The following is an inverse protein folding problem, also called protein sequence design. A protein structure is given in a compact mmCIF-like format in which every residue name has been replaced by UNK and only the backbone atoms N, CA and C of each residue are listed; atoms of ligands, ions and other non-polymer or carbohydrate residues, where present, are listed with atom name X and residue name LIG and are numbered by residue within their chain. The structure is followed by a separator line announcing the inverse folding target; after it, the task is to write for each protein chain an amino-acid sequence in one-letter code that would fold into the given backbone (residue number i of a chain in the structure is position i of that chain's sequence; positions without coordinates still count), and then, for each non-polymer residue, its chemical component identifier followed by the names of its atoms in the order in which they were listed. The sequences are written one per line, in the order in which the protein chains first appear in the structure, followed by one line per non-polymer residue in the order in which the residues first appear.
data_IF_259958468519
#
_entry.id   IF_259958468519
#
_cell.length_a   1.000
_cell.length_b   1.000
_cell.length_c   1.000
_cell.angle_alpha   90.00
_cell.angle_beta   90.00
_cell.angle_gamma   90.00
#
_symmetry.space_group_name_H-M   'P 1'
#
loop_
_entity.id
_entity.type
_entity.pdbx_description
1 polymer ?
#
# COMPACT_ATOMS: atom_id res chain seq x y z
N UNK A 1 7.65 2.36 30.60
CA UNK A 1 7.80 3.52 28.93
C UNK A 1 6.98 2.56 27.96
N UNK A 2 6.03 3.19 27.26
CA UNK A 2 5.44 2.78 25.56
C UNK A 2 6.11 4.19 24.79
N UNK A 3 5.95 4.16 23.78
CA UNK A 3 6.26 5.35 22.99
C UNK A 3 5.69 4.50 21.84
N UNK A 4 4.54 5.21 21.72
CA UNK A 4 3.26 4.90 20.07
C UNK A 4 3.46 6.44 19.43
N UNK A 5 4.18 7.28 19.23
CA UNK A 5 3.94 8.86 19.22
C UNK A 5 3.97 8.53 17.09
N UNK A 6 3.62 7.35 16.32
CA UNK A 6 3.52 7.70 15.10
C UNK A 6 4.34 8.11 14.23
N UNK A 7 4.19 8.28 12.91
CA UNK A 7 4.97 8.95 11.80
C UNK A 7 3.75 9.97 11.13
N UNK A 8 5.11 11.07 10.31
CA UNK A 8 4.23 12.16 9.70
C UNK A 8 4.55 11.68 8.57
N UNK A 9 4.25 12.80 7.20
CA UNK A 9 4.45 12.92 6.16
C UNK A 9 6.21 13.45 5.87
N UNK A 10 7.05 12.44 4.75
CA UNK A 10 8.62 12.90 4.45
C UNK A 10 8.06 13.90 3.73
N UNK A 11 8.79 15.36 3.88
CA UNK A 11 9.64 16.21 2.94
C UNK A 11 10.75 15.94 2.18
N UNK A 12 10.92 15.54 0.28
CA UNK A 12 12.05 15.13 0.67
C UNK A 12 13.04 16.66 -0.07
N UNK A 13 14.25 17.06 0.37
CA UNK A 13 14.91 17.68 0.21
C UNK A 13 15.09 18.56 -1.00
N UNK A 14 14.08 18.54 -1.92
CA UNK A 14 14.13 19.69 -3.24
C UNK A 14 13.15 21.11 -3.12
N UNK A 15 14.37 22.01 -3.76
CA UNK A 15 13.94 23.36 -3.42
C UNK A 15 12.44 23.89 -3.92
N UNK A 16 12.02 24.60 -2.92
CA UNK A 16 10.48 25.19 -3.30
C UNK A 16 8.95 24.00 -2.93
N UNK A 17 9.94 22.81 -2.35
CA UNK A 17 9.24 21.73 -1.53
C UNK A 17 7.97 21.73 -0.33
N UNK A 18 8.68 22.81 0.34
CA UNK A 18 7.62 23.53 1.19
C UNK A 18 6.12 24.40 1.22
N UNK A 19 6.16 24.45 -0.28
CA UNK A 19 4.72 25.31 -1.07
C UNK A 19 4.42 23.97 -1.61
N UNK A 20 4.59 22.52 -1.71
CA UNK A 20 3.57 21.70 -1.70
C UNK A 20 2.93 21.05 -0.53
N UNK A 21 1.54 20.74 -0.61
CA UNK A 21 0.75 19.97 0.34
C UNK A 21 1.06 18.40 0.74
N UNK A 22 1.11 17.70 1.84
CA UNK A 22 1.23 16.71 2.15
C UNK A 22 -0.19 16.06 2.33
N UNK A 23 -0.26 14.68 2.74
CA UNK A 23 -1.29 13.95 2.77
C UNK A 23 -2.30 14.63 3.92
N UNK A 24 -2.22 14.90 4.94
CA UNK A 24 -2.91 16.20 5.77
C UNK A 24 -3.56 16.96 5.32
N UNK A 25 -3.10 18.03 4.63
CA UNK A 25 -3.58 19.27 3.99
C UNK A 25 -4.41 19.09 3.38
N UNK A 26 -4.66 17.97 2.41
CA UNK A 26 -5.86 17.84 1.39
C UNK A 26 -7.07 17.66 1.67
N UNK A 27 -7.11 16.93 3.47
CA UNK A 27 -8.66 17.01 4.11
C UNK A 27 -8.80 18.66 4.36
N UNK A 28 -8.18 19.62 4.35
CA UNK A 28 -8.26 21.19 4.86
C UNK A 28 -8.29 22.00 3.34
N UNK A 29 -8.40 21.03 2.04
CA UNK A 29 -9.02 22.02 0.86
C UNK A 29 -10.18 22.71 0.85
N UNK A 30 -9.93 23.93 1.23
CA UNK A 30 -11.29 25.16 1.42
C UNK A 30 -11.63 24.91 -0.51
N UNK A 31 -11.04 24.65 -1.08
CA UNK A 31 -11.92 24.18 -2.78
C UNK A 31 -10.81 23.51 -3.87
N UNK A 32 -10.77 22.76 -4.71
CA UNK A 32 -10.92 22.00 -5.20
C UNK A 32 -10.10 22.79 -6.81
N UNK A 33 -8.47 22.48 -6.47
CA UNK A 33 -7.98 22.50 -7.45
C UNK A 33 -8.15 22.07 -9.08
N UNK A 34 -8.23 23.01 -10.02
CA UNK A 34 -8.54 22.40 -11.46
C UNK A 34 -7.38 21.66 -11.67
N UNK A 35 -6.31 21.34 -11.39
CA UNK A 35 -4.97 20.52 -11.53
C UNK A 35 -3.72 20.49 -10.68
N UNK A 36 -3.89 19.11 -10.10
CA UNK A 36 -2.86 18.73 -9.16
C UNK A 36 -1.53 17.59 -9.85
N UNK A 37 -0.25 18.23 -9.49
CA UNK A 37 0.86 17.18 -9.38
C UNK A 37 0.55 16.44 -8.46
N UNK A 38 1.29 14.90 -8.49
CA UNK A 38 0.93 14.44 -7.07
C UNK A 38 2.26 13.67 -7.22
N UNK A 39 3.27 13.88 -5.90
CA UNK A 39 4.75 13.21 -6.29
C UNK A 39 5.00 12.56 -5.57
N UNK A 40 5.16 11.21 -5.70
CA UNK A 40 4.96 9.45 -5.44
C UNK A 40 4.55 8.66 -5.67
N UNK A 41 4.91 7.42 -5.42
CA UNK A 41 4.31 6.33 -6.37
C UNK A 41 4.07 5.14 -5.33
N UNK A 42 3.54 5.62 -4.17
CA UNK A 42 3.00 4.66 -3.23
C UNK A 42 1.65 4.75 -3.06
N UNK A 43 1.11 3.72 -1.81
CA UNK A 43 -0.26 3.92 -1.56
C UNK A 43 -1.05 5.37 -1.91
N UNK A 44 -0.45 6.24 -0.76
CA UNK A 44 -0.84 7.32 -0.88
C UNK A 44 -0.95 8.08 -2.13
N UNK A 45 0.08 8.18 -2.45
CA UNK A 45 -0.02 9.08 -3.98
C UNK A 45 -0.82 8.79 -4.70
N UNK A 46 -1.27 6.80 -4.98
CA UNK A 46 -2.41 6.23 -5.76
C UNK A 46 -3.43 6.83 -5.18
N UNK A 47 -3.81 6.24 -4.04
CA UNK A 47 -5.31 6.84 -3.55
C UNK A 47 -5.21 8.59 -3.61
N UNK A 48 -4.82 9.35 -3.12
CA UNK A 48 -4.97 10.61 -3.47
C UNK A 48 -5.43 11.05 -4.92
N UNK A 49 -4.14 10.26 -5.58
CA UNK A 49 -4.35 10.73 -7.18
C UNK A 49 -5.73 10.29 -7.65
N UNK A 50 -6.42 8.73 -7.17
CA UNK A 50 -7.91 8.42 -7.45
C UNK A 50 -9.01 9.42 -6.98
N UNK A 51 -9.04 9.71 -5.79
CA UNK A 51 -9.48 10.48 -4.96
C UNK A 51 -10.00 12.00 -5.90
N UNK A 52 -8.57 12.80 -6.32
CA UNK A 52 -8.50 13.70 -7.05
C UNK A 52 -9.29 13.86 -8.40
N UNK A 53 -9.12 12.87 -9.41
CA UNK A 53 -9.80 12.51 -10.71
C UNK A 53 -11.23 12.26 -10.02
N UNK A 54 -11.46 11.65 -9.25
CA UNK A 54 -12.48 11.33 -9.06
C UNK A 54 -13.80 12.55 -9.27
N UNK A 55 -13.02 13.72 -8.24
CA UNK A 55 -13.35 14.99 -8.11
C UNK A 55 -13.34 15.59 -9.14
N UNK A 56 -12.56 15.12 -10.62
CA UNK A 56 -12.99 15.80 -11.64
C UNK A 56 -11.86 16.70 -11.61
N UNK A 57 -10.64 16.67 -10.80
CA UNK A 57 -9.23 17.30 -11.09
C UNK A 57 -8.08 16.98 -11.96
N UNK A 58 -7.76 17.49 -12.76
CA UNK A 58 -6.60 17.12 -13.88
C UNK A 58 -5.81 16.68 -13.16
N UNK A 59 -5.19 15.24 -12.73
CA UNK A 59 -4.36 14.49 -12.20
C UNK A 59 -3.08 14.35 -13.11
N UNK A 60 -1.79 14.17 -12.40
CA UNK A 60 -0.65 13.69 -12.71
C UNK A 60 0.17 13.32 -11.67
N UNK A 61 0.41 12.04 -12.16
CA UNK A 61 1.08 10.76 -10.60
C UNK A 61 2.79 11.03 -11.43
N UNK A 62 3.88 11.41 -10.42
CA UNK A 62 5.06 11.83 -10.61
C UNK A 62 6.08 11.04 -10.15
N UNK A 63 6.92 9.96 -10.82
CA UNK A 63 7.38 8.96 -9.86
C UNK A 63 8.99 8.22 -10.58
N UNK A 64 9.78 8.70 -9.87
CA UNK A 64 10.83 8.23 -10.11
C UNK A 64 11.02 6.97 -10.56
N UNK A 65 10.54 6.09 -9.68
CA UNK A 65 10.53 4.36 -10.52
C UNK A 65 10.07 4.08 -11.76
N UNK A 66 10.00 2.77 -11.73
CA UNK A 66 9.87 2.09 -13.13
C UNK A 66 8.04 1.56 -13.05
N UNK A 67 7.66 0.98 -11.60
CA UNK A 67 6.30 0.78 -11.75
C UNK A 67 5.74 1.94 -10.08
N UNK A 68 4.41 2.47 -9.99
CA UNK A 68 3.87 2.69 -8.88
C UNK A 68 3.66 1.10 -7.82
N UNK A 69 3.62 1.40 -6.73
CA UNK A 69 2.72 0.50 -5.76
C UNK A 69 4.14 -0.59 -5.40
N UNK A 70 5.50 -0.12 -5.40
CA UNK A 70 6.51 -1.03 -5.02
C UNK A 70 6.52 -1.42 -4.07
N UNK A 71 6.48 -2.84 -3.73
CA UNK A 71 6.62 -4.00 -2.97
C UNK A 71 5.16 -4.38 -3.07
N UNK A 72 4.55 -4.49 -3.67
CA UNK A 72 3.45 -5.27 -4.37
C UNK A 72 3.54 -5.55 -5.77
N UNK A 73 2.68 -7.27 -5.62
CA UNK A 73 2.80 -8.07 -6.83
C UNK A 73 2.98 -7.68 -8.33
N UNK A 74 3.70 -7.71 -8.65
CA UNK A 74 4.14 -7.16 -10.15
C UNK A 74 3.21 -7.06 -11.29
N UNK A 75 1.81 -8.18 -11.14
CA UNK A 75 1.22 -8.17 -12.22
C UNK A 75 -0.55 -7.18 -11.84
N UNK A 76 -0.24 -7.00 -10.20
CA UNK A 76 -1.04 -6.35 -9.14
C UNK A 76 -0.76 -4.50 -10.08
N UNK A 77 0.58 -4.50 -9.79
CA UNK A 77 0.90 -3.05 -10.06
C UNK A 77 0.36 -2.30 -11.39
N UNK A 78 0.90 -3.63 -12.46
CA UNK A 78 0.46 -3.07 -13.70
C UNK A 78 -0.64 -2.88 -14.29
N UNK A 79 -1.61 -3.90 -13.64
CA UNK A 79 -3.20 -3.58 -14.34
C UNK A 79 -3.47 -2.57 -12.84
N UNK A 80 -3.18 -2.51 -11.84
CA UNK A 80 -3.83 -0.76 -11.54
C UNK A 80 -3.55 0.38 -12.20
N UNK A 81 -1.67 0.14 -12.83
CA UNK A 81 -1.92 1.20 -13.79
C UNK A 81 -2.55 1.76 -14.61
N UNK A 82 -2.95 0.52 -15.58
CA UNK A 82 -3.47 0.66 -16.50
C UNK A 82 -4.73 1.29 -16.67
N UNK A 83 -5.75 0.38 -15.00
CA UNK A 83 -6.91 1.30 -14.32
C UNK A 83 -6.54 2.94 -14.46
N UNK A 84 -5.63 3.00 -13.57
CA UNK A 84 -5.29 4.53 -13.23
C UNK A 84 -5.57 5.16 -14.90
N UNK A 85 -4.38 5.07 -15.53
CA UNK A 85 -4.23 5.72 -16.62
C UNK A 85 -6.15 5.91 -17.19
N UNK A 86 -6.16 4.78 -17.52
CA UNK A 86 -7.84 4.53 -18.05
C UNK A 86 -9.04 5.52 -17.58
N UNK A 87 -8.99 5.57 -16.19
CA UNK A 87 -9.85 6.87 -15.27
C UNK A 87 -9.16 8.22 -15.68
N UNK A 88 -8.00 8.95 -16.52
CA UNK A 88 -7.62 9.72 -17.08
C UNK A 88 -6.70 10.27 -15.75
N UNK A 89 -5.94 10.00 -15.39
CA UNK A 89 -4.41 9.92 -14.23
C UNK A 89 -3.80 9.75 -15.20
N UNK A 90 -2.60 11.11 -15.61
CA UNK A 90 -1.44 11.19 -15.97
C UNK A 90 -0.23 10.12 -15.41
N UNK A 91 0.26 9.01 -15.44
CA UNK A 91 1.20 8.46 -14.81
C UNK A 91 2.59 9.02 -15.64
N UNK A 92 3.72 9.31 -14.93
CA UNK A 92 4.62 9.86 -15.48
C UNK A 92 5.86 8.90 -14.66
N UNK A 93 6.43 7.76 -14.80
CA UNK A 93 7.27 6.88 -14.28
C UNK A 93 8.56 7.32 -14.65
N UNK A 94 9.74 6.85 -13.95
CA UNK A 94 11.24 6.97 -14.34
C UNK A 94 11.39 9.10 -14.16
N UNK A 95 10.52 9.25 -13.65
CA UNK A 95 10.51 11.03 -13.48
C UNK A 95 10.51 11.36 -12.25
N UNK A 96 11.93 12.25 -11.80
CA UNK A 96 12.02 12.70 -10.85
C UNK A 96 11.66 14.43 -11.04
N UNK A 97 11.85 14.80 -9.72
CA UNK A 97 11.54 16.58 -9.47
C UNK A 97 12.91 17.06 -8.79
N UNK A 98 13.22 18.17 -9.99
CA UNK A 98 14.17 19.14 -9.54
C UNK A 98 14.23 20.42 -8.78
N UNK A 99 12.74 21.01 -8.93
CA UNK A 99 12.94 22.39 -8.16
C UNK A 99 10.82 22.24 -8.52
N UNK A 100 10.49 23.31 -7.28
CA UNK A 100 9.51 23.97 -7.43
C UNK A 100 9.67 25.25 -7.06
N UNK A 101 8.40 26.50 -8.70
CA UNK A 101 8.32 27.34 -7.85
C UNK A 101 7.21 27.88 -7.81
N UNK A 102 6.67 29.14 -7.05
CA UNK A 102 5.50 30.15 -7.06
C UNK A 102 5.18 30.76 -7.93
N UNK A 103 4.31 30.62 -9.55
CA UNK A 103 3.89 31.48 -10.11
C UNK A 103 3.00 32.14 -10.09
N UNK A 104 2.45 32.86 -11.13
CA UNK A 104 1.02 33.48 -11.38
C UNK A 104 0.54 32.44 -11.81
N UNK A 105 -0.82 32.29 -10.36
CA UNK A 105 -1.65 31.38 -10.67
C UNK A 105 -1.57 29.95 -10.05
N UNK A 106 -0.85 29.74 -9.74
CA UNK A 106 0.11 27.98 -9.11
C UNK A 106 1.40 28.36 -9.11
N UNK A 107 1.95 26.70 -9.28
CA UNK A 107 3.15 26.04 -9.15
C UNK A 107 3.48 25.83 -10.27
N UNK A 108 4.77 25.83 -10.65
CA UNK A 108 5.61 25.59 -11.40
C UNK A 108 6.36 24.16 -11.14
N UNK A 109 6.32 23.16 -11.43
CA UNK A 109 7.30 21.66 -11.57
C UNK A 109 8.00 21.65 -12.12
N UNK A 110 9.16 21.43 -12.09
CA UNK A 110 10.60 21.31 -12.94
C UNK A 110 10.37 19.88 -12.72
N UNK A 111 10.86 18.98 -13.69
CA UNK A 111 11.13 18.12 -13.65
C UNK A 111 13.12 17.87 -13.54
N UNK A 112 13.66 16.84 -13.25
CA UNK A 112 15.21 16.46 -13.36
C UNK A 112 15.86 16.62 -14.96
N UNK A 113 14.38 16.42 -15.72
CA UNK A 113 15.08 16.13 -17.87
C UNK A 113 14.89 17.52 -18.00
N UNK A 114 14.59 18.81 -17.10
CA UNK A 114 14.54 20.55 -17.55
C UNK A 114 13.00 20.75 -17.99
N UNK A 115 12.38 19.79 -17.57
CA UNK A 115 10.77 20.13 -18.08
C UNK A 115 10.13 20.91 -17.41
N UNK A 116 9.14 21.61 -17.98
CA UNK A 116 8.63 22.70 -16.46
C UNK A 116 7.17 22.32 -16.76
N UNK A 117 6.01 22.13 -16.09
CA UNK A 117 4.54 22.19 -16.20
C UNK A 117 4.34 22.97 -14.71
N UNK A 118 3.13 23.83 -15.40
CA UNK A 118 2.20 24.43 -14.23
C UNK A 118 0.84 23.55 -13.27
N UNK A 119 0.66 23.74 -12.41
CA UNK A 119 -0.38 22.66 -11.72
C UNK A 119 -0.92 23.88 -10.63
N UNK A 120 -1.96 23.87 -10.56
CA UNK A 120 -2.81 24.57 -9.22
C UNK A 120 -2.18 24.30 -7.91
N UNK A 121 -1.92 23.21 -7.77
CA UNK A 121 -1.48 22.35 -6.27
C UNK A 121 -0.48 21.30 -6.85
N UNK A 122 0.08 21.31 -5.84
CA UNK A 122 1.01 19.93 -5.85
C UNK A 122 1.24 18.94 -4.64
N UNK A 123 1.63 18.27 -4.30
CA UNK A 123 1.14 17.37 -3.11
C UNK A 123 1.96 16.10 -3.64
N UNK A 124 3.18 16.01 -2.15
CA UNK A 124 4.16 15.57 -1.83
C UNK A 124 3.83 14.22 -0.63
N UNK A 125 3.96 12.97 -1.72
CA UNK A 125 3.37 11.83 -0.96
C UNK A 125 4.55 11.06 -1.10
N UNK A 126 6.07 10.91 -0.66
CA UNK A 126 7.21 10.31 -0.84
C UNK A 126 7.31 9.45 0.07
N UNK A 127 6.69 9.64 1.08
CA UNK A 127 7.02 8.39 2.19
C UNK A 127 6.26 9.29 3.59
N UNK A 128 6.32 8.23 4.64
CA UNK A 128 6.75 8.95 6.03
C UNK A 128 8.06 8.74 6.78
N UNK A 129 8.07 9.24 8.26
CA UNK A 129 8.70 9.51 8.67
C UNK A 129 8.68 8.95 10.22
N UNK A 130 9.16 8.23 11.03
CA UNK A 130 8.92 8.26 12.68
C UNK A 130 9.37 9.56 13.52
N UNK A 131 8.01 9.76 14.31
CA UNK A 131 8.04 10.71 15.37
C UNK A 131 8.73 10.08 16.19
N UNK A 132 9.90 10.40 16.60
CA UNK A 132 11.05 10.02 16.79
C UNK A 132 11.75 11.45 17.94
N UNK A 133 11.72 12.55 17.14
CA UNK A 133 12.40 13.45 17.91
C UNK A 133 12.02 14.16 18.49
N UNK A 134 12.47 14.49 19.07
CA UNK A 134 12.41 15.66 20.50
C UNK A 134 11.92 14.97 21.85
N UNK A 135 12.14 13.90 21.60
CA UNK A 135 12.04 12.59 22.45
C UNK A 135 12.87 12.51 23.84
N UNK A 136 14.18 13.25 23.62
CA UNK A 136 14.89 13.15 24.04
C UNK A 136 15.91 11.67 24.51
N UNK A 137 15.39 11.14 23.34
CA UNK A 137 16.50 9.84 23.55
C UNK A 137 17.97 9.57 23.58
N UNK A 138 18.62 10.19 22.88
CA UNK A 138 20.02 10.63 22.53
C UNK A 138 20.38 10.61 24.65
N UNK A 139 19.52 10.82 25.46
CA UNK A 139 19.98 10.51 26.94
C UNK A 139 19.57 9.56 27.22
N UNK A 140 18.42 8.78 26.74
CA UNK A 140 17.89 8.07 27.32
C UNK A 140 18.66 6.20 26.94
N UNK A 141 19.36 5.93 25.54
CA UNK A 141 20.36 4.77 25.29
C UNK A 141 19.28 3.89 24.72
N UNK A 142 18.09 4.28 24.16
CA UNK A 142 17.25 4.02 22.84
C UNK A 142 17.80 3.88 21.94
N UNK A 143 18.21 3.17 21.05
CA UNK A 143 18.66 2.83 19.79
C UNK A 143 17.70 3.45 18.78
N UNK A 144 17.98 4.10 17.95
CA UNK A 144 17.50 4.90 16.84
C UNK A 144 17.88 4.33 15.54
N UNK A 145 16.90 3.70 14.72
CA UNK A 145 17.63 3.04 12.93
C UNK A 145 18.03 4.65 12.12
N UNK A 146 18.41 3.95 11.04
CA UNK A 146 18.91 5.27 10.20
C UNK A 146 17.50 6.14 9.30
N UNK A 147 16.60 5.65 9.56
CA UNK A 147 15.14 6.13 9.05
C UNK A 147 14.66 7.10 10.20
N UNK A 148 15.31 6.89 11.39
CA UNK A 148 14.51 7.81 12.99
C UNK A 148 13.94 6.93 13.40
N UNK A 149 13.47 6.01 12.95
CA UNK A 149 12.50 4.16 13.69
C UNK A 149 13.33 4.37 15.26
N UNK A 150 12.93 4.14 15.85
CA UNK A 150 12.59 2.90 17.18
C UNK A 150 13.05 2.08 17.33
N UNK A 151 14.44 1.44 17.30
CA UNK A 151 14.70 -0.32 17.50
C UNK A 151 14.06 -0.88 18.34
N UNK A 152 13.48 -1.46 17.95
CA UNK A 152 12.43 -2.35 19.05
C UNK A 152 12.59 -4.42 18.23
N UNK A 153 12.72 -5.13 19.23
CA UNK A 153 12.75 -7.04 19.24
C UNK A 153 11.31 -7.29 19.14
N UNK A 154 11.26 -8.31 18.78
CA UNK A 154 10.33 -9.52 18.68
C UNK A 154 8.89 -9.27 19.40
N UNK A 155 9.37 -8.91 20.51
CA UNK A 155 8.41 -8.10 21.82
C UNK A 155 8.27 -6.75 21.78
N UNK A 156 8.38 -6.25 21.17
CA UNK A 156 8.42 -4.43 20.62
C UNK A 156 8.93 -3.70 21.76
N UNK A 157 10.23 -4.64 22.56
CA UNK A 157 11.02 -3.87 23.67
C UNK A 157 12.31 -3.40 22.79
N UNK A 158 12.20 -2.06 23.36
CA UNK A 158 13.76 -1.05 22.65
C UNK A 158 14.97 -2.01 23.48
N UNK A 159 16.23 -1.35 23.50
CA UNK A 159 17.76 -1.45 23.75
C UNK A 159 17.91 -1.22 25.05
N UNK A 160 15.83 -0.67 26.05
CA UNK A 160 16.54 -0.17 27.31
C UNK A 160 15.50 -0.72 27.84
N UNK A 161 15.63 -1.75 29.06
CA UNK A 161 14.85 -2.77 29.59
C UNK A 161 13.39 -2.38 29.61
N UNK A 162 12.49 -0.82 30.16
CA UNK A 162 12.10 -0.68 30.65
C UNK A 162 10.97 0.33 29.41
N UNK A 163 11.30 0.22 28.36
CA UNK A 163 11.06 1.40 27.19
C UNK A 163 10.77 0.32 25.93
N UNK A 164 9.53 0.29 25.40
CA UNK A 164 8.87 -0.51 24.36
C UNK A 164 8.27 1.00 23.29
N UNK A 165 8.77 0.21 21.95
CA UNK A 165 7.51 1.20 21.03
C UNK A 165 6.99 0.33 20.07
N UNK A 166 6.01 0.90 19.77
CA UNK A 166 4.75 0.38 18.82
C UNK A 166 4.41 1.30 17.77
N UNK A 167 3.73 0.75 16.63
CA UNK A 167 3.12 1.50 15.48
C UNK A 167 4.32 1.92 14.65
N UNK A 168 3.77 3.13 13.97
CA UNK A 168 4.43 3.79 12.83
C UNK A 168 6.29 4.19 13.64
N UNK A 169 6.38 4.68 14.49
CA UNK A 169 7.43 5.33 15.23
C UNK A 169 8.64 3.93 15.07
N UNK A 170 7.77 2.74 15.01
CA UNK A 170 8.62 1.51 14.62
C UNK A 170 9.47 1.57 13.33
N UNK A 171 8.25 1.45 12.31
CA UNK A 171 8.98 1.72 11.00
C UNK A 171 8.76 0.27 10.48
N UNK A 172 7.96 -0.61 11.11
CA UNK A 172 7.77 -2.06 10.72
C UNK A 172 6.83 -1.86 9.92
N UNK A 173 5.81 -2.30 10.08
CA UNK A 173 4.55 -1.90 9.05
C UNK A 173 3.39 -1.08 9.64
N UNK A 174 3.17 0.18 8.67
CA UNK A 174 2.93 1.23 8.97
C UNK A 174 0.87 1.34 8.66
N UNK A 175 0.68 -0.20 9.18
CA UNK A 175 -1.00 0.04 9.54
C UNK A 175 -1.67 -0.17 11.10
N UNK A 176 -2.51 0.96 11.01
CA UNK A 176 -3.40 1.08 12.21
C UNK A 176 -3.61 -0.29 12.75
N UNK A 177 -4.14 -1.09 12.06
CA UNK A 177 -4.89 -2.88 12.77
C UNK A 177 -3.76 -3.09 13.30
N UNK A 178 -2.18 -2.98 12.48
CA UNK A 178 -1.10 -3.78 13.03
C UNK A 178 -0.81 -3.20 14.60
N UNK A 179 -0.65 -1.68 14.28
CA UNK A 179 -0.15 -0.80 15.81
C UNK A 179 -1.27 -1.24 16.51
N UNK A 180 -2.62 -1.39 16.74
CA UNK A 180 -3.65 -1.64 17.72
C UNK A 180 -2.76 -3.29 18.05
N UNK A 181 -2.50 -3.80 17.27
CA UNK A 181 -2.26 -5.62 17.62
C UNK A 181 -0.83 -5.61 18.47
N UNK A 182 -0.13 -5.40 18.01
CA UNK A 182 1.13 -4.91 19.09
C UNK A 182 1.11 -4.37 19.89
N UNK A 183 0.14 -2.97 20.53
CA UNK A 183 -0.64 -2.96 21.54
C UNK A 183 -1.32 -3.68 22.39
N UNK A 184 -1.63 -4.73 21.74
CA UNK A 184 -2.25 -6.10 22.48
C UNK A 184 -1.22 -6.44 22.75
N UNK A 185 -0.87 -7.00 21.85
CA UNK A 185 1.02 -7.99 22.40
C UNK A 185 1.71 -7.50 23.20
N UNK A 186 1.84 -6.11 22.99
CA UNK A 186 2.51 -5.37 24.46
C UNK A 186 2.08 -5.71 25.92
N UNK A 187 0.58 -5.59 25.65
CA UNK A 187 -0.07 -5.65 27.29
C UNK A 187 0.15 -7.28 27.72
N UNK A 188 -0.59 -8.49 26.70
CA UNK A 188 -0.11 -9.28 27.11
C UNK A 188 0.99 -9.64 27.83
N UNK A 189 2.33 -9.29 27.09
CA UNK A 189 4.23 -9.01 27.54
C UNK A 189 4.46 -8.96 28.62
N UNK A 190 3.82 -7.72 29.11
CA UNK A 190 4.17 -6.96 30.06
C UNK A 190 3.28 -6.39 31.43
N UNK A 191 2.46 -6.93 30.93
CA UNK A 191 0.74 -6.69 32.00
C UNK A 191 0.36 -8.36 32.79
N UNK A 192 0.35 -9.06 31.87
CA UNK A 192 -0.14 -10.28 31.85
C UNK A 192 0.77 -11.88 31.97
N UNK A 193 2.31 -11.41 31.81
CA UNK A 193 3.35 -12.49 31.89
C UNK A 193 2.92 -13.52 30.88
N UNK A 194 2.18 -13.12 29.91
CA UNK A 194 1.90 -14.32 28.75
C UNK A 194 2.70 -13.76 27.57
N UNK A 195 4.46 -13.74 27.36
CA UNK A 195 4.83 -13.00 26.10
C UNK A 195 4.38 -13.74 24.73
N UNK A 196 3.87 -12.23 23.86
CA UNK A 196 3.37 -12.55 22.76
C UNK A 196 4.46 -12.11 21.28
N UNK A 197 4.31 -13.24 20.28
CA UNK A 197 4.96 -12.21 19.05
C UNK A 197 4.25 -12.37 18.10
N UNK A 198 3.94 -10.91 17.84
CA UNK A 198 3.09 -11.03 16.38
C UNK A 198 3.63 -11.31 15.05
N UNK A 199 3.25 -12.16 14.67
CA UNK A 199 2.96 -12.39 13.23
C UNK A 199 2.96 -11.70 12.26
N UNK A 200 3.74 -11.41 11.00
CA UNK A 200 3.74 -9.99 10.06
C UNK A 200 3.57 -11.25 9.21
N UNK A 201 3.68 -12.29 8.92
CA UNK A 201 3.71 -12.74 7.17
C UNK A 201 2.50 -12.39 6.56
N UNK A 202 1.23 -12.48 6.95
CA UNK A 202 -0.36 -12.60 6.49
C UNK A 202 -0.96 -11.36 7.17
N UNK A 203 -0.19 -10.11 7.02
CA UNK A 203 -0.85 -8.79 6.74
C UNK A 203 -1.95 -8.78 5.58
N UNK A 204 -3.00 -9.09 5.54
CA UNK A 204 -3.91 -8.16 4.89
C UNK A 204 -3.73 -6.58 4.67
N UNK A 205 -3.53 -6.42 3.39
CA UNK A 205 -3.40 -4.91 2.98
C UNK A 205 -4.38 -4.41 1.70
N UNK A 206 -5.18 -3.30 1.79
CA UNK A 206 -5.82 -2.76 0.62
C UNK A 206 -5.31 -1.13 0.44
N UNK A 207 -5.31 -0.95 -0.75
CA UNK A 207 -4.97 0.62 -1.38
C UNK A 207 -6.36 0.81 -2.18
N UNK A 208 -6.84 1.73 -1.60
CA UNK A 208 -7.91 2.48 -1.97
C UNK A 208 -7.95 3.30 -3.21
N UNK A 209 -7.73 2.88 -4.21
CA UNK A 209 -7.07 3.38 -5.54
C UNK A 209 -8.78 3.06 -6.06
N UNK A 210 -9.17 3.59 -7.30
CA UNK A 210 -10.25 3.40 -8.59
C UNK A 210 -9.78 2.51 -9.34
N UNK A 211 -9.63 1.12 -9.65
CA UNK A 211 -10.10 0.38 -8.66
C UNK A 211 -9.41 0.12 -7.83
N UNK A 212 -9.90 -0.49 -6.38
CA UNK A 212 -9.34 -0.93 -5.09
C UNK A 212 -8.25 -2.21 -5.35
N UNK A 213 -7.16 -2.26 -4.50
CA UNK A 213 -6.07 -2.89 -4.62
C UNK A 213 -6.58 -3.71 -3.17
N UNK A 214 -6.35 -5.36 -3.10
CA UNK A 214 -6.16 -6.26 -1.63
C UNK A 214 -5.42 -6.69 -2.08
N UNK A 215 -4.48 -7.06 -1.20
CA UNK A 215 -3.61 -8.32 -1.19
C UNK A 215 -3.30 -8.75 -0.02
N UNK A 216 -2.77 -10.17 0.40
CA UNK A 216 -2.61 -11.13 1.53
C UNK A 216 -1.50 -12.06 1.06
N UNK A 217 -0.37 -12.07 2.33
CA UNK A 217 0.64 -13.06 1.60
C UNK A 217 1.57 -12.45 0.61
N UNK A 218 2.14 -13.69 0.02
CA UNK A 218 3.45 -13.19 -0.71
C UNK A 218 3.30 -12.86 -2.26
N UNK A 219 4.20 -11.88 -2.67
CA UNK A 219 3.93 -11.73 -4.03
C UNK A 219 4.83 -12.97 -4.93
N UNK A 220 4.29 -13.09 -6.41
CA UNK A 220 5.17 -14.12 -7.11
C UNK A 220 6.67 -14.05 -7.00
N UNK A 221 7.36 -13.02 -6.91
CA UNK A 221 8.96 -12.61 -6.72
C UNK A 221 9.34 -13.09 -5.22
N UNK A 222 8.61 -13.11 -4.14
CA UNK A 222 8.75 -13.83 -3.21
C UNK A 222 8.78 -14.87 -2.95
N UNK A 223 7.85 -15.24 -3.23
CA UNK A 223 7.45 -17.10 -3.40
C UNK A 223 8.14 -18.02 -4.03
N UNK A 224 8.81 -17.63 -5.42
CA UNK A 224 9.88 -17.90 -5.89
C UNK A 224 11.14 -18.22 -5.75
N UNK A 225 10.98 -17.63 -4.29
CA UNK A 225 12.61 -17.49 -3.79
C UNK A 225 13.04 -18.73 -2.97
N UNK A 226 11.29 -19.53 -2.77
CA UNK A 226 11.41 -20.61 -1.43
C UNK A 226 10.76 -21.80 -1.90
N UNK A 227 9.95 -21.79 -3.38
CA UNK A 227 9.14 -23.28 -3.77
C UNK A 227 8.87 -22.82 -5.12
N UNK A 228 8.61 -24.15 -6.44
CA UNK A 228 8.07 -23.87 -7.55
C UNK A 228 6.63 -23.59 -7.03
N UNK A 229 5.99 -22.36 -8.06
CA UNK A 229 4.95 -21.97 -7.97
C UNK A 229 3.78 -22.66 -9.11
N UNK A 230 2.79 -22.60 -8.73
CA UNK A 230 0.98 -22.34 -10.04
C UNK A 230 0.78 -21.39 -9.30
N UNK A 231 0.84 -20.43 -10.82
CA UNK A 231 -0.12 -19.07 -10.75
C UNK A 231 -1.02 -18.92 -11.26
N UNK A 232 -2.66 -18.83 -10.71
CA UNK A 232 -4.04 -18.93 -11.12
C UNK A 232 -3.93 -17.07 -11.38
N UNK A 233 -4.63 -16.98 -12.53
CA UNK A 233 -4.58 -15.08 -12.53
C UNK A 233 -6.11 -15.60 -13.60
N UNK A 234 -7.20 -14.47 -13.23
CA UNK A 234 -8.09 -14.36 -14.10
C UNK A 234 -8.54 -12.69 -14.37
N UNK A 235 -8.65 -12.39 -15.29
CA UNK A 235 -8.78 -11.03 -16.18
C UNK A 235 -10.03 -11.25 -17.01
N UNK A 236 -11.65 -10.27 -15.86
CA UNK A 236 -12.87 -10.65 -16.66
C UNK A 236 -13.19 -8.60 -16.25
N UNK A 237 -14.73 -8.61 -16.87
CA UNK A 237 -15.85 -7.69 -16.61
C UNK A 237 -16.47 -8.00 -15.94
N UNK A 238 -16.41 -7.15 -14.46
CA UNK A 238 -17.64 -8.01 -13.91
C UNK A 238 -19.46 -7.66 -14.27
N UNK A 239 -20.20 -8.84 -14.45
CA UNK A 239 -21.43 -8.41 -14.66
C UNK A 239 -22.13 -6.74 -14.52
N UNK A 240 -21.78 -6.66 -13.27
CA UNK A 240 -22.37 -4.76 -12.80
C UNK A 240 -21.75 -4.05 -14.00
N UNK A 241 -20.29 -3.83 -14.40
CA UNK A 241 -19.66 -2.91 -15.31
C UNK A 241 -19.97 -3.69 -16.90
N UNK A 242 -20.23 -4.49 -16.83
CA UNK A 242 -20.74 -5.04 -18.33
C UNK A 242 -22.06 -4.46 -18.93
N UNK A 243 -22.52 -4.25 -17.78
CA UNK A 243 -24.19 -3.98 -18.12
C UNK A 243 -24.56 -2.86 -17.81
N UNK A 244 -23.46 -1.73 -17.17
CA UNK A 244 -23.41 -0.08 -16.88
C UNK A 244 -22.47 0.15 -18.22
N UNK A 245 -21.84 -0.46 -18.82
CA UNK A 245 -21.00 -0.36 -20.42
C UNK A 245 -19.90 0.15 -19.94
N UNK A 246 -18.92 0.26 -19.08
CA UNK A 246 -18.25 0.20 -18.31
C UNK A 246 -17.06 -0.71 -19.06
N UNK A 247 -15.80 0.30 -18.99
CA UNK A 247 -14.38 -0.74 -19.54
C UNK A 247 -13.94 -1.60 -17.99
N UNK A 248 -14.05 -0.63 -17.12
CA UNK A 248 -13.54 -1.23 -15.81
C UNK A 248 -13.22 -3.20 -15.67
N UNK A 249 -11.58 -3.43 -15.69
CA UNK A 249 -11.97 -4.95 -15.34
C UNK A 249 -11.36 -5.51 -13.93
N UNK A 250 -11.54 -6.44 -13.68
CA UNK A 250 -11.18 -7.24 -12.85
C UNK A 250 -10.38 -7.97 -12.77
N UNK A 251 -8.87 -7.75 -11.95
CA UNK A 251 -7.72 -8.89 -11.44
C UNK A 251 -7.74 -9.69 -10.69
N UNK A 252 -7.62 -11.33 -10.24
CA UNK A 252 -7.35 -11.72 -9.31
C UNK A 252 -6.00 -12.69 -9.49
N UNK A 253 -5.43 -13.04 -8.69
CA UNK A 253 -4.31 -13.91 -8.42
C UNK A 253 -4.24 -14.42 -7.15
N UNK A 254 -3.62 -16.36 -7.44
CA UNK A 254 -3.62 -16.70 -6.68
C UNK A 254 -2.20 -17.16 -6.61
N UNK A 255 -1.40 -17.54 -5.85
CA UNK A 255 -0.02 -17.87 -6.00
C UNK A 255 -0.11 -18.96 -5.21
N UNK A 256 0.42 -20.23 -5.33
CA UNK A 256 0.19 -21.84 -4.84
C UNK A 256 1.41 -22.36 -5.28
N UNK A 257 1.94 -22.95 -3.70
CA UNK A 257 3.43 -24.05 -3.70
C UNK A 257 2.68 -25.27 -4.16
N UNK A 258 3.47 -25.49 -5.22
CA UNK A 258 3.19 -26.62 -6.17
C UNK A 258 2.96 -28.00 -5.48
N UNK A 259 3.82 -28.48 -4.66
CA UNK A 259 4.21 -29.77 -3.94
C UNK A 259 2.87 -29.87 -2.68
N UNK A 260 2.46 -29.04 -1.73
CA UNK A 260 1.49 -29.18 -0.79
C UNK A 260 0.33 -28.24 -1.37
N UNK A 261 -0.18 -27.75 -2.43
CA UNK A 261 -0.85 -26.90 -3.14
C UNK A 261 -1.21 -25.81 -1.97
N UNK A 262 -0.20 -25.39 -1.38
CA UNK A 262 -0.91 -24.00 0.29
C UNK A 262 -0.93 -22.89 -0.90
N UNK A 263 -1.66 -22.07 -0.66
CA UNK A 263 -1.99 -20.72 -1.04
C UNK A 263 -1.13 -19.71 -0.09
N UNK A 264 -0.11 -19.41 -0.83
CA UNK A 264 1.00 -18.23 -0.18
C UNK A 264 0.43 -16.90 -0.56
N UNK A 265 -0.20 -16.86 -1.63
CA UNK A 265 -0.84 -15.08 -1.79
C UNK A 265 -2.11 -15.17 -2.81
N UNK A 266 -2.68 -14.43 -2.15
CA UNK A 266 -4.36 -14.09 -2.76
C UNK A 266 -4.32 -12.57 -2.69
N UNK A 267 -4.62 -11.74 -4.15
CA UNK A 267 -4.09 -10.59 -4.78
C UNK A 267 -5.51 -9.96 -5.37
N UNK A 268 -5.76 -8.90 -5.61
CA UNK A 268 -7.19 -8.23 -6.11
C UNK A 268 -6.65 -7.05 -7.03
N UNK A 269 -7.29 -6.80 -8.03
CA UNK A 269 -8.00 -4.79 -8.28
C UNK A 269 -9.13 -5.33 -8.64
N UNK A 270 -9.72 -4.52 -8.02
CA UNK A 270 -11.18 -4.86 -7.83
C UNK A 270 -12.16 -3.78 -7.05
N UNK A 271 -13.52 -3.49 -7.72
CA UNK A 271 -14.11 -3.12 -6.67
C UNK A 271 -14.45 -3.45 -5.23
N UNK A 272 -14.50 -3.45 -4.48
CA UNK A 272 -14.62 -3.72 -2.47
C UNK A 272 -13.45 -4.84 -2.73
N UNK A 273 -11.86 -4.38 -2.93
CA UNK A 273 -11.30 -5.40 -3.13
C UNK A 273 -10.47 -5.43 -1.61
N UNK A 274 -10.75 -4.47 -0.83
CA UNK A 274 -10.46 -4.01 0.76
C UNK A 274 -11.49 -5.33 1.49
N UNK A 275 -12.62 -5.41 1.24
CA UNK A 275 -13.38 -6.25 1.75
C UNK A 275 -13.39 -7.89 1.69
N UNK A 276 -13.06 -7.84 0.25
CA UNK A 276 -12.21 -8.97 -0.38
C UNK A 276 -11.14 -9.76 -0.03
N UNK A 277 -10.22 -9.01 0.86
CA UNK A 277 -9.07 -9.50 0.70
C UNK A 277 -8.86 -9.67 2.38
N UNK A 278 -9.74 -9.01 3.37
CA UNK A 278 -9.69 -9.64 4.56
C UNK A 278 -11.03 -10.90 4.81
N UNK A 279 -11.68 -11.01 3.75
CA UNK A 279 -12.41 -12.57 4.03
C UNK A 279 -11.34 -13.35 3.33
N UNK A 280 -10.71 -13.16 2.21
CA UNK A 280 -9.79 -14.62 2.46
C UNK A 280 -8.50 -14.34 3.09
N UNK A 281 -8.06 -13.22 3.77
CA UNK A 281 -7.02 -13.50 4.63
C UNK A 281 -7.28 -14.66 5.80
N UNK A 282 -8.32 -14.64 6.05
CA UNK A 282 -8.69 -15.63 6.91
C UNK A 282 -8.49 -17.19 6.62
N UNK A 283 -8.78 -17.51 5.45
CA UNK A 283 -8.17 -18.93 4.22
C UNK A 283 -6.68 -18.80 4.28
N UNK A 284 -6.36 -18.18 3.88
CA UNK A 284 -4.70 -18.16 3.60
C UNK A 284 -4.03 -18.18 4.75
N UNK A 285 -4.43 -17.18 5.98
CA UNK A 285 -3.43 -17.32 7.72
C UNK A 285 -4.07 -18.80 7.88
N UNK A 286 -5.21 -19.34 7.69
CA UNK A 286 -5.46 -20.58 8.26
C UNK A 286 -4.61 -21.74 7.34
N UNK A 287 -4.00 -21.11 6.08
CA UNK A 287 -3.10 -22.17 5.44
C UNK A 287 -3.93 -22.57 4.16
N UNK A 288 -5.03 -22.37 4.06
CA UNK A 288 -5.70 -23.10 2.83
C UNK A 288 -5.15 -23.95 1.65
N UNK A 289 -5.26 -24.77 1.28
CA UNK A 289 -4.92 -25.27 -0.10
C UNK A 289 -5.63 -24.51 -1.01
N UNK A 290 -5.40 -24.80 -2.30
CA UNK A 290 -5.74 -24.58 -3.61
C UNK A 290 -7.33 -25.67 -3.65
N UNK A 291 -6.91 -26.55 -3.28
CA UNK A 291 -8.44 -27.65 -2.84
C UNK A 291 -9.33 -27.37 -2.00
N UNK A 292 -9.12 -26.31 -0.98
CA UNK A 292 -10.08 -25.76 -0.12
C UNK A 292 -10.64 -25.25 -0.97
N UNK A 293 -10.21 -24.13 -1.63
CA UNK A 293 -10.85 -22.88 -2.78
C UNK A 293 -11.46 -23.14 -3.82
N UNK A 294 -10.94 -24.68 -4.57
CA UNK A 294 -11.86 -25.80 -5.21
C UNK A 294 -12.89 -26.39 -4.70
N UNK A 295 -12.92 -26.69 -3.80
CA UNK A 295 -14.00 -27.09 -3.17
C UNK A 295 -15.37 -26.49 -2.66
N UNK A 296 -15.24 -25.36 -2.22
CA UNK A 296 -16.04 -24.38 -2.11
C UNK A 296 -16.60 -23.97 -3.28
N UNK A 297 -18.19 -23.99 -1.80
CA UNK A 297 -19.59 -23.40 -3.58
C UNK A 297 -19.64 -22.37 -3.54
N UNK A 298 -19.41 -21.45 -5.05
CA UNK A 298 -19.17 -20.30 -5.58
C UNK A 298 -20.65 -19.90 -5.16
N UNK A 299 -20.96 -18.22 -4.51
CA UNK A 299 -22.00 -17.81 -4.70
C UNK A 299 -22.11 -16.99 -6.26
N UNK A 300 -22.77 -17.28 -6.83
CA UNK A 300 -23.05 -16.74 -8.19
C UNK A 300 -24.58 -15.75 -8.35
N UNK A 301 -24.36 -14.84 -9.05
CA UNK A 301 -23.50 -13.30 -9.82
C UNK A 301 -22.01 -13.03 -8.36
N UNK A 302 -21.21 -13.45 -8.01
CA UNK A 302 -20.27 -12.39 -7.73
C UNK A 302 -19.38 -12.29 -8.17
N UNK A 303 -18.34 -11.00 -7.63
CA UNK A 303 -16.48 -10.89 -8.49
C UNK A 303 -16.08 -11.84 -7.60
N UNK A 304 -16.27 -12.25 -6.42
CA UNK A 304 -15.07 -13.39 -5.67
C UNK A 304 -15.47 -14.39 -5.68
N UNK A 305 -16.43 -14.75 -6.61
CA UNK A 305 -16.87 -16.43 -7.17
C UNK A 305 -15.26 -17.07 -8.08
N UNK A 306 -14.86 -16.07 -8.82
CA UNK A 306 -13.61 -16.65 -9.21
C UNK A 306 -12.64 -17.04 -8.91
N UNK A 307 -12.16 -16.73 -7.64
CA UNK A 307 -11.11 -17.25 -6.55
C UNK A 307 -11.54 -18.86 -6.61
N UNK A 308 -12.69 -19.30 -6.57
CA UNK A 308 -13.10 -20.91 -6.48
C UNK A 308 -13.53 -21.46 -7.84
N UNK A 309 -13.19 -20.50 -8.85
CA UNK A 309 -13.87 -21.29 -10.27
C UNK A 309 -12.60 -21.69 -11.19
N UNK A 310 -11.27 -21.00 -10.89
CA UNK A 310 -9.85 -21.05 -11.24
C UNK A 310 -9.57 -22.56 -10.91
N UNK A 311 -9.75 -23.33 -12.28
CA UNK A 311 -8.89 -24.69 -11.85
C UNK A 311 -8.23 -25.12 -12.46
N UNK A 312 -7.64 -24.35 -13.47
CA UNK A 312 -6.14 -24.66 -14.12
C UNK A 312 -5.03 -23.69 -13.71
N UNK A 313 -4.06 -23.84 -13.59
CA UNK A 313 -2.76 -22.67 -12.91
C UNK A 313 -2.93 -22.14 -14.58
N UNK A 314 -2.53 -20.97 -14.60
CA UNK A 314 -2.41 -20.19 -16.22
C UNK A 314 -1.04 -20.08 -16.06
N UNK A 315 0.07 -20.49 -15.11
CA UNK A 315 1.61 -20.90 -15.55
C UNK A 315 2.10 -21.77 -14.51
N UNK A 316 3.40 -21.85 -14.45
CA UNK A 316 4.28 -22.14 -13.42
C UNK A 316 5.38 -21.65 -13.62
N UNK A 317 6.55 -21.23 -11.98
CA UNK A 317 7.04 -20.36 -11.98
C UNK A 317 8.27 -21.01 -10.89
#
# INVERSE_FOLDING_TARGET
ILIATGGRPFRPDIPGIENALVSDDIFNLEKLPKSMAIIGGGYIACEMASIMNGFGVNTKLIYRGDQILRGFDKEIRDHVAEEMVRSGISISLNADVAQINVVAGGLELTGSNGKAENFDKILTATGRTPNSDDLGLDNSGVQIGEKGEILVDSYSKSSRESVYAIGDVTNRSNLTPIAIREAMSFIETVFRDTPEKLDYRFIPTAVFTTPEVGTVGLTEEEASQFAPLEIYTTKFKSMREAFAGREDRVFMKLIVEEKNQKVLGCHFVSPFAGELVQLAAVAVTMGATKLDFDKTIAVHPTISEELVTMRKPTRRA
#
